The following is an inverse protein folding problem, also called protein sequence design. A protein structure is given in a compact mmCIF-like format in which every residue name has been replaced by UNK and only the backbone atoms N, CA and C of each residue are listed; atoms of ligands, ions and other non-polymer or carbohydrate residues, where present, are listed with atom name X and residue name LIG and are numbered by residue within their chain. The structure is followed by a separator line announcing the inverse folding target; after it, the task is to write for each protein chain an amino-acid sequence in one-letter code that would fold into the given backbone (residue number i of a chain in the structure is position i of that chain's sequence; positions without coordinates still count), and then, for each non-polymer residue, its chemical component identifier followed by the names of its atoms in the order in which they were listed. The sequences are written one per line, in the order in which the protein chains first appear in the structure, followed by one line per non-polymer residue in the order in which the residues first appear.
data_IF_699675854780
#
_entry.id   IF_699675854780
#
_cell.length_a   1.000
_cell.length_b   1.000
_cell.length_c   1.000
_cell.angle_alpha   90.00
_cell.angle_beta   90.00
_cell.angle_gamma   90.00
#
_symmetry.space_group_name_H-M   'P 1'
#
loop_
_entity.id
_entity.type
_entity.pdbx_description
1 polymer ?
#
# COMPACT_ATOMS: atom_id res chain seq x y z
N UNK A 1 -21.09 4.74 -0.72
CA UNK A 1 -19.62 4.79 -0.67
C UNK A 1 -18.99 5.25 0.27
N UNK A 2 -19.62 6.23 1.17
CA UNK A 2 -18.62 6.77 2.09
C UNK A 2 -19.06 5.96 3.52
N UNK A 3 -19.92 4.98 3.52
CA UNK A 3 -19.70 3.39 4.91
C UNK A 3 -18.67 2.53 4.74
N UNK A 4 -18.62 2.57 3.34
CA UNK A 4 -17.73 1.26 2.83
C UNK A 4 -16.23 1.96 3.18
N UNK A 5 -15.83 2.88 2.87
CA UNK A 5 -14.43 3.68 2.82
C UNK A 5 -14.06 4.06 4.18
N UNK A 6 -15.42 4.45 5.34
CA UNK A 6 -14.80 4.40 6.31
C UNK A 6 -14.63 3.26 6.98
N UNK A 7 -14.86 2.09 7.12
CA UNK A 7 -15.04 0.72 7.24
C UNK A 7 -13.35 -0.42 6.90
N UNK A 8 -12.88 0.47 5.75
CA UNK A 8 -11.75 0.07 4.89
C UNK A 8 -10.75 0.99 6.04
N UNK A 9 -11.08 1.75 6.43
CA UNK A 9 -10.23 2.71 7.22
C UNK A 9 -10.02 1.99 8.47
N UNK A 10 -10.87 1.90 8.59
CA UNK A 10 -10.97 1.24 10.29
C UNK A 10 -9.99 0.23 10.37
N UNK A 11 -10.50 -0.55 9.30
CA UNK A 11 -9.86 -2.02 9.64
C UNK A 11 -8.89 -2.11 8.87
N UNK A 12 -7.78 -1.38 8.00
CA UNK A 12 -6.07 -1.37 7.74
C UNK A 12 -5.82 -0.47 9.01
N UNK A 13 -6.24 0.47 9.73
CA UNK A 13 -5.01 1.05 11.07
C UNK A 13 -5.79 -0.09 11.81
N UNK A 14 -6.61 -0.99 12.09
CA UNK A 14 -6.34 -2.07 13.52
C UNK A 14 -5.61 -3.03 13.29
N UNK A 15 -5.52 -3.26 11.47
CA UNK A 15 -4.69 -4.36 11.34
C UNK A 15 -2.92 -3.77 11.36
N UNK A 16 -2.65 -2.66 11.06
CA UNK A 16 -1.47 -1.88 11.01
C UNK A 16 -1.12 -1.83 12.60
N UNK A 17 -2.08 -1.67 13.37
CA UNK A 17 -2.14 -1.69 14.80
C UNK A 17 -1.80 -2.84 15.53
N UNK A 18 -2.59 -3.98 15.25
CA UNK A 18 -2.30 -5.48 15.64
C UNK A 18 -0.88 -5.76 14.83
N UNK A 19 -0.33 -5.57 14.03
CA UNK A 19 1.07 -5.75 13.43
C UNK A 19 1.93 -4.73 14.59
N UNK A 20 2.27 -3.49 14.93
CA UNK A 20 3.01 -2.72 15.41
C UNK A 20 2.86 -3.74 16.94
N UNK A 21 1.74 -4.17 17.64
CA UNK A 21 1.86 -4.91 19.21
C UNK A 21 2.84 -6.09 18.89
N UNK A 22 3.25 -6.65 17.82
CA UNK A 22 3.77 -7.98 18.07
C UNK A 22 5.03 -7.72 17.42
N UNK A 23 5.03 -6.66 16.67
CA UNK A 23 6.34 -6.70 15.25
C UNK A 23 6.92 -5.04 15.32
N UNK A 24 8.08 -4.79 15.30
CA UNK A 24 8.76 -4.04 15.44
C UNK A 24 9.02 -3.53 14.05
N UNK A 25 8.44 -2.63 13.47
CA UNK A 25 7.80 -1.95 11.77
C UNK A 25 9.38 -1.09 11.65
N UNK A 26 9.53 -0.62 12.66
CA UNK A 26 10.59 0.85 12.20
C UNK A 26 11.27 0.70 13.51
N UNK A 27 12.66 1.05 13.30
CA UNK A 27 13.36 1.39 14.57
C UNK A 27 13.68 2.58 15.14
N UNK A 28 13.69 3.54 14.71
CA UNK A 28 12.95 5.13 15.22
C UNK A 28 11.89 5.53 14.67
N UNK A 29 11.18 6.60 15.31
CA UNK A 29 9.95 7.40 15.21
C UNK A 29 10.37 9.24 15.46
N UNK A 30 10.05 9.57 14.43
CA UNK A 30 10.40 11.68 14.56
C UNK A 30 12.32 12.03 14.89
N UNK A 31 12.59 11.06 14.45
CA UNK A 31 13.98 11.36 14.13
C UNK A 31 14.38 12.01 13.51
N UNK A 32 13.49 12.13 12.18
CA UNK A 32 13.52 12.68 10.77
C UNK A 32 12.87 12.93 10.47
N UNK A 33 12.48 14.47 9.60
CA UNK A 33 11.17 14.90 9.10
C UNK A 33 10.86 14.24 7.62
N UNK A 34 9.56 13.64 7.92
CA UNK A 34 8.91 13.01 6.41
C UNK A 34 8.07 13.53 6.18
N UNK A 35 7.70 14.01 4.87
CA UNK A 35 6.77 14.92 3.72
C UNK A 35 5.83 13.87 3.49
N UNK A 36 4.22 14.27 3.63
CA UNK A 36 3.27 13.47 2.99
C UNK A 36 3.00 13.65 1.62
N UNK A 37 2.98 12.90 0.42
CA UNK A 37 2.90 13.70 -1.20
C UNK A 37 1.78 13.77 -1.24
N UNK A 38 0.63 13.46 -1.05
CA UNK A 38 -0.32 13.94 -1.09
C UNK A 38 -1.31 14.96 0.26
N UNK A 39 -0.43 15.72 0.53
CA UNK A 39 -0.72 16.95 1.20
C UNK A 39 -1.40 18.20 0.19
N UNK A 40 -0.75 18.45 -0.89
CA UNK A 40 -1.98 19.44 -1.66
C UNK A 40 -3.13 19.16 -2.02
N UNK A 41 -3.34 17.81 -1.47
CA UNK A 41 -4.95 17.84 -2.11
C UNK A 41 -5.78 17.99 -1.31
N UNK A 42 -5.28 17.95 0.27
CA UNK A 42 -5.93 18.02 0.89
C UNK A 42 -6.53 19.51 1.51
N UNK A 43 -5.76 20.43 0.57
CA UNK A 43 -6.62 21.69 0.57
C UNK A 43 -6.21 23.36 1.77
N UNK A 44 -5.95 22.85 2.37
CA UNK A 44 -5.11 23.60 3.58
C UNK A 44 -4.40 24.42 2.98
N UNK A 45 -4.86 25.54 2.17
CA UNK A 45 -3.83 26.52 1.61
C UNK A 45 -2.88 27.19 2.61
N UNK A 46 -1.68 27.30 3.02
CA UNK A 46 -1.61 28.07 4.02
C UNK A 46 -1.00 27.19 5.60
N UNK A 47 -1.44 25.65 5.45
CA UNK A 47 -0.77 25.11 6.38
C UNK A 47 0.65 24.67 5.74
N UNK A 48 2.00 25.24 6.46
CA UNK A 48 3.65 24.79 6.02
C UNK A 48 3.51 23.61 6.06
N UNK A 49 4.29 22.86 4.67
CA UNK A 49 4.53 21.34 4.77
C UNK A 49 4.62 21.04 6.09
N UNK A 50 3.53 19.88 6.70
CA UNK A 50 4.09 19.83 7.82
C UNK A 50 4.76 18.35 7.86
N UNK A 51 5.95 18.26 8.26
CA UNK A 51 6.72 17.23 8.63
C UNK A 51 5.94 16.36 9.21
N UNK A 52 5.70 15.32 8.97
CA UNK A 52 5.28 14.12 9.81
C UNK A 52 6.32 12.78 10.48
N UNK A 53 5.77 12.43 11.98
CA UNK A 53 6.91 11.33 11.82
C UNK A 53 6.81 10.04 11.03
N UNK A 54 7.68 9.29 10.99
CA UNK A 54 7.83 7.90 10.35
C UNK A 54 6.51 7.27 10.43
N UNK A 55 5.74 7.05 11.83
CA UNK A 55 4.83 6.18 12.27
C UNK A 55 3.56 7.11 11.09
N UNK A 56 3.26 7.84 11.04
CA UNK A 56 2.16 8.49 10.51
C UNK A 56 2.61 8.36 9.37
N UNK A 57 3.66 8.40 8.23
CA UNK A 57 3.77 8.58 7.52
C UNK A 57 3.52 6.98 6.63
N UNK A 58 3.97 5.59 7.51
CA UNK A 58 3.34 4.56 7.34
C UNK A 58 2.04 3.92 7.35
N UNK A 59 1.57 4.59 8.84
CA UNK A 59 0.30 4.81 8.63
C UNK A 59 -0.82 4.95 7.27
N UNK A 60 -0.46 5.98 7.55
CA UNK A 60 -1.32 6.58 6.27
C UNK A 60 -1.02 5.99 4.82
N UNK A 61 0.19 5.69 4.59
CA UNK A 61 0.35 4.55 3.45
C UNK A 61 -0.36 3.74 3.40
N UNK A 62 -0.06 2.99 4.58
CA UNK A 62 -0.75 1.44 4.53
C UNK A 62 -2.22 1.93 4.11
N UNK A 63 -3.04 2.46 4.97
CA UNK A 63 -4.81 2.98 4.76
C UNK A 63 -4.90 3.46 3.19
N UNK A 64 -4.01 4.24 3.09
CA UNK A 64 -3.97 4.59 0.96
C UNK A 64 -3.67 2.78 0.33
N UNK A 65 -3.03 2.49 0.37
CA UNK A 65 -2.59 1.17 -0.06
C UNK A 65 -4.19 0.18 -0.23
N UNK A 66 -4.39 0.15 1.01
CA UNK A 66 -5.86 -0.52 1.14
C UNK A 66 -7.08 0.16 0.79
N UNK A 67 -7.21 1.51 0.42
CA UNK A 67 -8.38 1.94 0.10
C UNK A 67 -8.45 2.09 -1.84
N UNK A 68 -7.04 2.01 -2.20
CA UNK A 68 -6.56 2.01 -3.71
C UNK A 68 -7.35 1.01 -4.14
N UNK A 69 -7.93 -0.57 -3.55
CA UNK A 69 -8.92 -1.30 -3.77
C UNK A 69 -10.10 -1.25 -3.92
N UNK A 70 -10.70 0.37 -3.18
CA UNK A 70 -11.74 0.66 -3.77
C UNK A 70 -12.27 1.89 -4.45
N UNK A 71 -11.19 2.59 -4.63
CA UNK A 71 -10.82 3.77 -5.08
C UNK A 71 -9.59 4.19 -5.89
N UNK A 72 -9.18 4.08 -6.61
CA UNK A 72 -7.63 4.08 -7.16
C UNK A 72 -7.12 5.56 -7.17
N UNK A 73 -7.75 6.63 -7.47
CA UNK A 73 -7.41 7.97 -6.51
C UNK A 73 -6.56 7.86 -4.98
N UNK A 74 -7.03 7.23 -4.37
CA UNK A 74 -6.25 7.04 -3.39
C UNK A 74 -4.60 6.37 -3.52
N UNK A 75 -4.38 6.19 -4.54
CA UNK A 75 -3.08 5.64 -5.08
C UNK A 75 -2.30 7.08 -4.71
N UNK A 76 -2.50 8.45 -5.65
CA UNK A 76 -2.18 9.21 -5.84
C UNK A 76 -0.94 9.52 -4.95
N UNK A 77 0.48 9.48 -5.01
CA UNK A 77 1.42 10.02 -3.66
C UNK A 77 1.75 8.36 -3.33
N UNK A 78 1.02 7.35 -3.14
CA UNK A 78 1.38 6.39 -3.05
C UNK A 78 2.82 5.75 -3.18
N UNK A 79 2.99 5.53 -4.29
CA UNK A 79 4.52 4.98 -4.88
C UNK A 79 5.27 5.74 -4.12
N UNK A 80 5.46 7.16 -4.47
CA UNK A 80 6.34 8.11 -3.92
C UNK A 80 6.46 8.09 -2.24
N UNK A 81 5.20 7.75 -1.54
CA UNK A 81 5.57 7.68 -0.27
C UNK A 81 5.94 6.05 0.17
N UNK A 82 5.97 4.89 -0.31
CA UNK A 82 6.77 3.61 -0.46
C UNK A 82 8.42 4.17 -0.63
N UNK A 83 8.59 5.19 -2.00
CA UNK A 83 10.08 5.12 -1.70
C UNK A 83 10.49 5.92 -0.82
N UNK A 84 10.15 7.02 -0.47
CA UNK A 84 10.63 7.67 1.18
C UNK A 84 10.81 6.49 2.11
N UNK A 85 9.73 5.78 2.80
CA UNK A 85 9.60 4.67 3.51
C UNK A 85 10.84 3.64 3.39
N UNK A 86 11.58 3.09 2.42
CA UNK A 86 12.09 2.17 1.55
C UNK A 86 13.46 2.55 1.90
N UNK A 87 13.53 4.08 1.48
CA UNK A 87 14.93 4.83 1.47
C UNK A 87 15.27 4.91 3.27
N UNK A 88 13.89 5.39 3.77
CA UNK A 88 14.46 5.33 5.35
C UNK A 88 15.18 4.67 5.87
N UNK A 89 15.99 5.78 7.05
CA UNK A 89 17.37 5.09 8.07
C UNK A 89 15.68 4.22 9.00
N UNK A 90 15.32 4.59 9.39
CA UNK A 90 14.13 3.86 10.55
C UNK A 90 13.65 2.58 9.95
N UNK A 91 13.65 1.94 8.92
CA UNK A 91 12.65 1.00 8.91
C UNK A 91 13.65 -0.69 8.72
N UNK A 92 12.62 -1.13 9.79
CA UNK A 92 13.36 -2.66 10.09
C UNK A 92 13.37 -3.94 8.87
N UNK A 93 13.74 -5.16 9.29
CA UNK A 93 13.78 -6.21 8.16
C UNK A 93 12.00 -6.40 8.02
N UNK A 94 11.07 -6.30 9.19
CA UNK A 94 10.17 -6.87 9.19
C UNK A 94 8.99 -5.94 8.73
N UNK A 95 9.48 -4.34 8.83
CA UNK A 95 9.19 -3.34 7.89
C UNK A 95 8.80 -3.08 6.05
N UNK A 96 10.24 -3.53 5.96
CA UNK A 96 10.67 -4.04 4.85
C UNK A 96 9.72 -5.47 4.28
N UNK A 97 9.59 -6.37 4.65
CA UNK A 97 8.70 -7.27 4.39
C UNK A 97 7.32 -6.85 4.27
N UNK A 98 6.55 -5.98 4.81
CA UNK A 98 5.45 -5.37 5.08
C UNK A 98 5.19 -3.84 3.70
N UNK A 99 6.66 -3.45 3.52
CA UNK A 99 6.87 -2.62 2.28
C UNK A 99 6.41 -3.30 1.11
N UNK A 100 7.55 -4.82 0.74
CA UNK A 100 7.23 -5.54 0.05
C UNK A 100 5.66 -6.51 -0.38
N UNK A 101 5.15 -6.83 0.60
CA UNK A 101 3.27 -6.46 0.27
C UNK A 101 2.40 -5.59 -0.09
N UNK A 102 2.50 -4.32 0.36
CA UNK A 102 2.15 -3.11 -0.15
C UNK A 102 2.26 -2.50 -1.96
N UNK A 103 4.04 -2.71 -1.79
CA UNK A 103 4.07 -2.48 -3.21
C UNK A 103 3.35 -3.91 -4.50
N UNK A 104 2.95 -5.01 -4.05
CA UNK A 104 2.66 -5.83 -4.81
C UNK A 104 1.04 -5.69 -4.49
N UNK A 105 0.54 -5.09 -3.62
CA UNK A 105 -1.35 -5.13 -3.55
C UNK A 105 -1.42 -3.25 -4.54
N UNK A 106 -0.51 -2.57 -4.64
CA UNK A 106 -0.57 -1.64 -5.75
C UNK A 106 0.01 -1.63 -6.70
N UNK A 107 0.74 -2.68 -7.30
CA UNK A 107 0.99 -3.42 -8.73
C UNK A 107 0.11 -4.02 -8.93
N UNK A 108 -0.89 -4.25 -8.65
CA UNK A 108 -2.05 -5.83 -9.20
C UNK A 108 -0.98 -6.92 -8.60
N UNK A 109 -2.30 -8.01 -8.19
CA UNK A 109 -2.51 -9.45 -7.93
C UNK A 109 -2.06 -9.77 -9.70
N UNK A 110 -0.89 -9.58 -10.37
CA UNK A 110 -0.83 -10.39 -11.64
C UNK A 110 -0.31 -11.62 -11.88
N UNK A 111 -1.07 -12.17 -10.37
CA UNK A 111 -0.33 -13.57 -10.20
C UNK A 111 -1.47 -14.81 -10.10
N UNK A 112 -2.87 -14.41 -10.32
CA UNK A 112 -4.13 -15.27 -10.44
C UNK A 112 -4.95 -14.55 -11.95
N UNK A 113 -4.24 -14.82 -12.45
CA UNK A 113 -5.77 -15.28 -13.32
C UNK A 113 -4.89 -17.20 -13.91
N UNK A 114 -5.29 -17.56 -13.92
CA UNK A 114 -5.70 -19.14 -14.32
C UNK A 114 -5.71 -19.26 -15.31
N UNK A 115 -4.81 -19.22 -16.41
CA UNK A 115 -5.09 -19.33 -17.82
C UNK A 115 -5.40 -20.22 -17.89
N UNK A 116 -6.52 -21.38 -17.58
CA UNK A 116 -6.86 -22.76 -17.79
C UNK A 116 -7.08 -22.70 -19.40
N UNK A 117 -6.10 -23.14 -20.42
CA UNK A 117 -6.25 -23.47 -21.77
C UNK A 117 -6.91 -24.81 -22.13
N UNK A 118 -8.19 -24.56 -21.49
CA UNK A 118 -8.97 -26.08 -22.21
C UNK A 118 -7.90 -26.39 -23.67
N UNK A 119 -6.88 -27.37 -23.72
CA UNK A 119 -6.21 -27.95 -24.79
C UNK A 119 -7.65 -28.48 -25.34
N UNK A 120 -8.25 -27.91 -26.43
CA UNK A 120 -9.24 -29.15 -27.83
C UNK A 120 -8.48 -29.40 -28.36
N UNK A 121 -8.71 -31.33 -27.94
CA UNK A 121 -8.06 -32.11 -28.41
C UNK A 121 -8.38 -32.16 -30.36
N UNK A 122 -7.25 -31.72 -30.75
CA UNK A 122 -7.03 -31.86 -32.26
C UNK A 122 -7.68 -33.40 -33.03
N UNK A 123 -8.82 -33.27 -33.24
CA UNK A 123 -9.44 -34.12 -33.79
C UNK A 123 -8.72 -35.06 -34.96
N UNK A 124 -8.34 -36.24 -34.90
CA UNK A 124 -7.42 -37.15 -36.58
C UNK A 124 -8.45 -37.08 -37.54
N UNK A 125 -8.39 -36.52 -38.24
CA UNK A 125 -9.23 -37.39 -39.61
C UNK A 125 -8.37 -37.69 -40.17
N UNK A 126 -8.73 -39.17 -40.42
CA UNK A 126 -8.07 -39.91 -41.30
C UNK A 126 -8.37 -39.52 -42.40
N UNK A 127 -7.81 -39.45 -43.52
CA UNK A 127 -8.37 -39.26 -45.11
C UNK A 127 -7.84 -40.56 -45.92
N UNK A 128 -8.83 -41.88 -46.34
CA UNK A 128 -8.56 -43.14 -47.29
C UNK A 128 -7.74 -43.97 -46.86
#
# INVERSE_FOLDING_TARGET
RTLATALLRGFRRAKLRALCEVTDLYASDGSWDHRLPWQEERGERGKQEEAVPFSRLLSETYERVGLALFDPEFLAGVPQALDLIEEAAETTVDGKQLLAVMRKEINGTDGTSGKNGCKTGTEWTAVR
#
